data_IF_068966361128
#
_entry.id   IF_068966361128
#
_cell.length_a   1.000
_cell.length_b   1.000
_cell.length_c   1.000
_cell.angle_alpha   90.00
_cell.angle_beta   90.00
_cell.angle_gamma   90.00
#
_symmetry.space_group_name_H-M   'P 1'
#
loop_
_entity.id
_entity.type
_entity.pdbx_description
1 polymer ?
#
# COMPACT_ATOMS: atom_id res chain seq x y z
N UNK A 1 -23.04 16.77 -7.13
CA UNK A 1 -22.26 15.46 -6.26
C UNK A 1 -20.69 16.08 -5.85
N UNK A 2 -20.38 15.64 -5.04
CA UNK A 2 -19.07 15.87 -5.21
C UNK A 2 -18.22 14.77 -4.68
N UNK A 3 -16.99 14.86 -5.62
CA UNK A 3 -15.90 13.96 -6.11
C UNK A 3 -15.45 13.40 -5.44
N UNK A 4 -14.82 14.01 -4.10
CA UNK A 4 -14.39 13.59 -2.85
C UNK A 4 -14.49 12.18 -2.33
N UNK A 5 -15.42 11.92 -2.14
CA UNK A 5 -15.50 10.65 -1.64
C UNK A 5 -15.85 9.53 -2.27
N UNK A 6 -15.92 9.76 -3.36
CA UNK A 6 -15.53 8.83 -4.78
C UNK A 6 -14.60 8.59 -5.23
N UNK A 7 -13.80 10.11 -4.89
CA UNK A 7 -12.46 9.25 -5.01
C UNK A 7 -11.31 8.56 -4.23
N UNK A 8 -11.85 9.04 -3.11
CA UNK A 8 -11.84 8.02 -2.13
C UNK A 8 -12.05 6.91 -2.27
N UNK A 9 -13.34 6.58 -2.29
CA UNK A 9 -14.12 5.37 -2.78
C UNK A 9 -13.35 4.20 -3.98
N UNK A 10 -12.16 5.17 -4.97
CA UNK A 10 -12.05 3.88 -5.66
C UNK A 10 -10.89 3.71 -5.35
N UNK A 11 -10.12 4.14 -4.26
CA UNK A 11 -8.60 3.55 -3.72
C UNK A 11 -8.75 3.14 -2.44
N UNK A 12 -9.97 3.11 -1.78
CA UNK A 12 -10.36 2.60 -0.14
C UNK A 12 -11.70 1.86 -0.15
N UNK A 13 -11.50 0.95 0.48
CA UNK A 13 -12.68 -0.07 0.62
C UNK A 13 -12.47 -1.08 0.95
N UNK A 14 -13.11 -1.87 1.59
CA UNK A 14 -13.57 -2.69 2.75
C UNK A 14 -13.43 -4.16 2.51
N UNK A 15 -13.32 -4.90 2.70
CA UNK A 15 -12.78 -6.25 2.47
C UNK A 15 -13.24 -7.64 3.75
N UNK A 16 -14.33 -8.58 3.54
CA UNK A 16 -14.54 -9.37 4.28
C UNK A 16 -14.05 -10.83 4.04
N UNK A 17 -14.05 -11.76 4.92
CA UNK A 17 -13.73 -12.92 5.06
C UNK A 17 -13.83 -13.59 3.45
N UNK A 18 -15.30 -13.22 2.92
CA UNK A 18 -15.28 -13.85 1.62
C UNK A 18 -14.38 -13.37 0.46
N UNK A 19 -14.52 -12.19 0.37
CA UNK A 19 -13.73 -11.24 -0.49
C UNK A 19 -12.24 -10.79 -0.80
N UNK A 20 -11.28 -11.39 0.40
CA UNK A 20 -10.18 -11.28 0.64
C UNK A 20 -9.27 -11.89 -0.38
N UNK A 21 -9.55 -13.06 -0.67
CA UNK A 21 -8.85 -13.50 -1.63
C UNK A 21 -8.91 -12.74 -3.00
N UNK A 22 -9.70 -11.90 -3.48
CA UNK A 22 -10.20 -12.11 -4.85
C UNK A 22 -9.68 -10.47 -4.95
N UNK A 23 -9.99 -9.54 -3.43
CA UNK A 23 -9.66 -8.15 -3.90
C UNK A 23 -8.43 -7.64 -3.18
N UNK A 24 -8.09 -8.42 -2.56
CA UNK A 24 -6.70 -8.46 -1.98
C UNK A 24 -5.41 -9.20 -2.58
N UNK A 25 -5.61 -10.55 -2.14
CA UNK A 25 -4.74 -11.18 -2.85
C UNK A 25 -4.13 -11.35 -4.34
N UNK A 26 -5.39 -11.52 -5.15
CA UNK A 26 -5.45 -11.94 -6.41
C UNK A 26 -4.70 -10.26 -7.20
N UNK A 27 -5.75 -9.60 -6.60
CA UNK A 27 -5.34 -7.98 -7.07
C UNK A 27 -4.16 -7.27 -6.83
N UNK A 28 -3.33 -7.88 -5.60
CA UNK A 28 -1.80 -7.39 -5.19
C UNK A 28 -0.85 -7.88 -6.43
N UNK A 29 -1.26 -8.92 -7.36
CA UNK A 29 -0.79 -8.95 -8.65
C UNK A 29 -0.24 -8.02 -9.40
N UNK A 30 -1.44 -6.90 -9.45
CA UNK A 30 -1.78 -6.02 -10.59
C UNK A 30 -0.65 -4.57 -9.72
N UNK A 31 -1.29 -4.48 -8.51
CA UNK A 31 -1.23 -3.35 -7.95
C UNK A 31 -0.64 -3.31 -6.42
N UNK A 32 0.02 -3.14 -5.61
CA UNK A 32 0.23 -3.17 -4.20
C UNK A 32 -1.28 -2.76 -3.32
N UNK A 33 -1.71 -3.47 -2.17
CA UNK A 33 -2.66 -3.40 -1.51
C UNK A 33 -2.36 -3.62 -0.10
N UNK A 34 -2.42 -1.92 0.46
CA UNK A 34 -2.73 -2.06 1.64
C UNK A 34 -3.58 -2.21 2.44
N UNK A 35 -3.40 -3.44 3.46
CA UNK A 35 -4.52 -3.78 4.32
C UNK A 35 -4.47 -3.24 5.56
N UNK A 36 -5.80 -2.43 5.95
CA UNK A 36 -5.55 -2.25 7.59
C UNK A 36 -6.60 -3.02 8.49
N UNK A 37 -5.45 -3.35 9.24
CA UNK A 37 -6.75 -4.47 10.37
C UNK A 37 -6.97 -3.88 11.32
N UNK A 38 -8.25 -2.93 11.69
CA UNK A 38 -8.80 -2.33 12.68
C UNK A 38 -9.90 -3.04 13.46
N UNK A 39 -10.55 -2.14 13.94
CA UNK A 39 -11.47 -2.03 15.26
C UNK A 39 -12.55 -0.75 15.53
N UNK A 40 -13.81 -0.71 15.24
CA UNK A 40 -14.62 0.59 15.92
C UNK A 40 -13.85 0.61 17.16
N UNK A 41 -13.78 0.00 18.17
CA UNK A 41 -13.60 0.47 19.68
C UNK A 41 -12.04 0.88 19.41
N UNK A 42 -11.06 0.88 18.62
CA UNK A 42 -9.79 0.96 19.18
C UNK A 42 -9.53 2.50 18.42
N UNK A 43 -8.79 3.28 19.66
CA UNK A 43 -8.76 4.72 19.49
C UNK A 43 -7.23 4.97 18.53
N UNK A 44 -6.57 4.14 18.92
CA UNK A 44 -5.37 4.35 17.70
C UNK A 44 -5.63 3.91 16.48
N UNK A 45 -6.91 2.99 15.81
CA UNK A 45 -6.86 2.92 14.52
C UNK A 45 -7.48 3.99 13.70
N UNK A 46 -8.62 4.68 15.02
CA UNK A 46 -9.62 5.71 14.74
C UNK A 46 -8.71 7.13 13.94
N UNK A 47 -7.28 6.92 15.03
CA UNK A 47 -6.53 8.22 14.38
C UNK A 47 -5.75 7.70 12.78
N UNK A 48 -5.13 6.36 12.73
CA UNK A 48 -4.59 5.84 11.51
C UNK A 48 -5.70 5.97 10.34
N UNK A 49 -6.39 5.64 10.56
CA UNK A 49 -7.15 5.45 9.64
C UNK A 49 -7.89 6.56 8.26
N UNK A 50 -7.91 7.87 8.86
CA UNK A 50 -8.03 8.94 7.89
C UNK A 50 -6.82 8.79 7.54
N UNK A 51 -5.56 9.07 8.37
CA UNK A 51 -4.28 8.92 7.90
C UNK A 51 -3.57 7.96 6.86
N UNK A 52 -4.28 6.90 6.61
CA UNK A 52 -3.55 5.92 5.68
C UNK A 52 -4.40 6.23 4.28
N UNK A 53 -5.91 6.77 4.06
CA UNK A 53 -6.80 7.22 3.50
C UNK A 53 -6.30 8.06 2.49
N UNK A 54 -5.72 8.90 3.35
CA UNK A 54 -5.54 10.89 2.83
C UNK A 54 -4.02 10.37 1.85
N UNK A 55 -3.04 9.58 2.60
CA UNK A 55 -1.81 9.18 1.86
C UNK A 55 -1.95 8.08 0.64
N UNK A 56 -2.58 6.93 0.91
CA UNK A 56 -3.30 6.18 -0.08
C UNK A 56 -3.83 6.88 -1.36
N UNK A 57 -4.60 7.61 -1.50
CA UNK A 57 -5.43 8.76 -2.42
C UNK A 57 -4.31 9.28 -2.88
N UNK A 58 -3.81 9.59 -2.72
CA UNK A 58 -2.33 10.93 -3.05
C UNK A 58 -1.63 9.72 -3.78
N UNK A 59 -1.67 9.02 -4.05
CA UNK A 59 -0.80 7.48 -4.87
C UNK A 59 -1.68 7.73 -5.87
N UNK A 60 -2.93 8.26 -6.01
CA UNK A 60 -3.31 8.22 -7.31
C UNK A 60 -4.04 6.98 -8.16
N UNK A 61 -3.62 5.96 -7.08
CA UNK A 61 -4.10 4.40 -7.86
C UNK A 61 -3.21 3.34 -8.09
N UNK A 62 -1.86 4.43 -7.28
CA UNK A 62 -1.07 3.25 -7.72
C UNK A 62 -0.43 2.12 -6.66
N UNK A 63 -1.14 2.62 -5.12
CA UNK A 63 -1.33 1.55 -4.66
C UNK A 63 -2.83 1.53 -3.75
N UNK A 64 -3.95 0.61 -3.21
CA UNK A 64 -4.69 0.83 -2.59
C UNK A 64 -4.85 0.41 -1.49
N UNK A 65 -6.22 0.87 -0.92
CA UNK A 65 -6.23 0.92 0.63
C UNK A 65 -7.36 -0.39 0.95
N UNK A 66 -7.13 -1.90 1.44
CA UNK A 66 -8.08 -2.60 1.72
C UNK A 66 -8.14 -2.65 3.51
N UNK A 67 -10.05 -2.15 3.58
CA UNK A 67 -9.86 -1.99 5.14
C UNK A 67 -10.46 -3.01 5.78
N UNK A 68 -10.09 -4.18 6.69
CA UNK A 68 -10.49 -5.38 7.77
C UNK A 68 -11.03 -5.05 8.93
N UNK A 69 -12.31 -4.80 9.45
CA UNK A 69 -12.85 -4.89 10.96
C UNK A 69 -12.48 -6.19 11.34
N UNK A 70 -11.44 -6.09 12.27
CA UNK A 70 -11.20 -8.10 13.11
C UNK A 70 -12.68 -8.01 13.66
N UNK A 71 -13.20 -7.35 14.12
CA UNK A 71 -14.26 -7.67 15.15
C UNK A 71 -15.34 -8.40 13.92
N UNK A 72 -15.28 -7.72 12.81
CA UNK A 72 -16.81 -8.60 11.81
C UNK A 72 -16.12 -9.65 11.11
N UNK A 73 -14.35 -9.67 10.96
CA UNK A 73 -14.11 -10.93 10.40
C UNK A 73 -12.78 -11.42 10.94
N UNK A 74 -13.45 -12.31 12.05
CA UNK A 74 -12.12 -12.46 12.98
C UNK A 74 -11.55 -13.95 12.04
N UNK A 75 -11.65 -14.49 11.40
CA UNK A 75 -10.97 -15.64 10.37
C UNK A 75 -9.86 -14.57 10.03
N UNK A 76 -9.94 -13.65 9.37
CA UNK A 76 -9.00 -12.73 8.79
C UNK A 76 -8.10 -12.59 10.09
N UNK A 77 -8.34 -11.86 10.93
CA UNK A 77 -7.16 -11.59 11.73
C UNK A 77 -6.71 -12.81 12.32
N UNK A 78 -7.26 -14.06 12.21
CA UNK A 78 -6.60 -15.35 13.04
C UNK A 78 -5.60 -15.54 11.82
N UNK A 79 -5.64 -15.89 10.37
CA UNK A 79 -5.41 -16.03 9.69
C UNK A 79 -3.93 -15.33 9.38
N UNK A 80 -4.04 -14.42 9.80
CA UNK A 80 -2.70 -12.95 9.99
C UNK A 80 -2.08 -12.94 11.44
N UNK A 81 -2.78 -13.51 11.86
CA UNK A 81 -2.08 -13.84 13.66
C UNK A 81 -1.80 -12.27 14.07
N UNK A 82 -3.47 -11.54 13.88
CA UNK A 82 -3.26 -10.13 14.34
C UNK A 82 -3.75 -10.11 15.52
N UNK A 83 -2.31 -9.25 16.05
CA UNK A 83 -2.40 -9.35 17.83
C UNK A 83 -2.49 -8.06 18.48
N UNK A 84 -2.16 -7.11 17.57
CA UNK A 84 -2.41 -5.97 17.91
C UNK A 84 -2.75 -5.31 16.81
N UNK A 85 -3.52 -4.04 17.00
CA UNK A 85 -4.69 -3.45 16.11
C UNK A 85 -3.90 -1.76 16.49
N UNK A 86 -3.77 -0.98 15.25
CA UNK A 86 -3.82 -1.16 14.08
C UNK A 86 -2.64 -1.79 13.45
N UNK A 87 -3.10 -2.98 12.75
CA UNK A 87 -1.86 -3.72 12.12
C UNK A 87 -1.84 -3.23 10.93
N UNK A 88 -1.04 -3.19 9.72
CA UNK A 88 -1.01 -2.81 8.55
C UNK A 88 -0.61 -3.27 8.10
N UNK A 89 -0.43 -3.74 6.76
CA UNK A 89 -0.03 -5.14 5.93
C UNK A 89 -0.35 -4.91 4.69
N UNK A 90 1.35 -4.87 3.89
CA UNK A 90 0.98 -4.51 2.32
C UNK A 90 1.30 -5.79 1.70
N UNK A 91 0.10 -5.72 0.26
CA UNK A 91 0.25 -7.48 -0.14
C UNK A 91 0.83 -6.86 -1.85
N UNK A 92 1.75 -7.76 -2.25
CA UNK A 92 1.81 -7.69 -3.25
C UNK A 92 2.37 -8.79 -3.81
N UNK A 93 1.81 -9.33 -5.29
CA UNK A 93 2.37 -10.54 -5.88
C UNK A 93 1.75 -11.47 -4.79
N UNK A 94 0.18 -11.30 -4.21
CA UNK A 94 -0.03 -12.36 -3.55
C UNK A 94 0.82 -12.81 -2.00
N UNK A 95 1.35 -11.66 -1.50
CA UNK A 95 2.44 -11.55 -0.30
C UNK A 95 2.37 -10.75 0.29
N UNK A 96 2.40 -10.55 1.73
CA UNK A 96 2.92 -9.83 2.02
C UNK A 96 3.97 -9.14 2.39
N UNK A 97 4.80 -7.95 1.95
CA UNK A 97 5.57 -7.44 1.61
C UNK A 97 6.11 -6.26 2.66
N UNK A 98 5.66 -5.98 2.94
CA UNK A 98 5.64 -4.87 3.91
C UNK A 98 4.83 -5.12 5.40
N UNK A 99 5.06 -4.55 6.72
CA UNK A 99 4.15 -3.92 7.94
C UNK A 99 4.73 -3.30 8.49
N UNK A 100 3.58 -2.65 9.59
CA UNK A 100 4.38 -2.09 10.56
C UNK A 100 2.26 -2.26 11.34
N UNK A 101 2.87 -2.29 12.94
CA UNK A 101 1.64 -2.27 13.85
C UNK A 101 1.98 -0.61 14.72
N UNK A 102 0.63 -0.22 14.65
CA UNK A 102 0.46 1.00 15.85
C UNK A 102 0.19 2.30 14.84
N UNK A 103 -0.25 3.31 15.55
CA UNK A 103 -1.03 4.45 14.92
C UNK A 103 0.38 5.29 14.53
N UNK A 104 0.45 5.23 13.56
CA UNK A 104 1.95 6.52 12.85
C UNK A 104 1.19 7.65 12.41
N UNK A 105 2.34 9.02 12.21
CA UNK A 105 1.54 9.76 11.35
C UNK A 105 2.12 9.57 9.87
N UNK A 106 1.29 11.06 9.19
CA UNK A 106 1.22 11.11 8.05
C UNK A 106 2.70 11.10 7.26
N UNK A 107 3.39 11.38 7.92
CA UNK A 107 5.28 11.20 7.06
C UNK A 107 5.67 10.01 7.16
N UNK A 108 5.38 9.54 8.24
CA UNK A 108 6.03 7.99 8.84
C UNK A 108 4.88 6.92 7.55
N UNK A 109 4.06 6.99 7.42
CA UNK A 109 2.96 6.27 6.19
C UNK A 109 3.31 6.80 4.94
N UNK A 110 3.33 7.69 4.61
CA UNK A 110 4.12 8.30 3.43
C UNK A 110 5.63 7.76 2.79
N UNK A 111 6.42 7.90 3.87
CA UNK A 111 7.49 7.18 3.54
C UNK A 111 7.78 5.71 3.50
N UNK A 112 6.70 5.18 4.08
CA UNK A 112 6.37 3.51 4.48
C UNK A 112 6.07 3.26 3.50
N UNK A 113 5.16 3.74 2.40
CA UNK A 113 4.16 3.80 1.04
C UNK A 113 5.60 4.21 -0.40
N UNK A 114 6.17 5.24 -0.08
CA UNK A 114 6.98 5.58 -1.28
C UNK A 114 8.11 4.50 -1.77
N UNK A 115 8.69 3.88 -0.33
CA UNK A 115 9.17 2.86 -0.60
C UNK A 115 9.37 1.98 -0.87
N UNK A 116 8.03 1.53 -1.37
CA UNK A 116 7.50 0.43 -1.94
C UNK A 116 6.90 0.81 -3.34
N UNK A 117 6.55 1.66 -3.33
CA UNK A 117 5.86 2.74 -4.87
C UNK A 117 6.48 3.73 -4.88
N UNK A 118 7.27 3.75 -5.45
CA UNK A 118 8.11 5.44 -6.31
C UNK A 118 7.08 6.53 -6.93
N UNK A 119 7.40 7.63 -6.10
CA UNK A 119 6.52 8.58 -6.82
C UNK A 119 6.49 9.02 -8.30
N UNK A 120 5.73 9.24 -8.97
CA UNK A 120 5.39 9.56 -10.71
C UNK A 120 6.79 10.40 -10.95
N UNK A 121 7.41 10.81 -9.94
CA UNK A 121 8.41 11.74 -10.71
C UNK A 121 9.52 10.90 -10.43
N UNK A 122 9.57 9.84 -9.68
CA UNK A 122 10.96 8.96 -9.42
C UNK A 122 10.96 7.90 -10.46
N UNK A 123 9.48 7.42 -10.96
CA UNK A 123 9.82 6.78 -12.16
C UNK A 123 9.78 7.28 -13.12
N UNK A 124 9.53 8.73 -14.02
CA UNK A 124 9.44 9.01 -14.79
C UNK A 124 11.16 8.94 -15.15
N UNK A 125 11.72 9.66 -13.88
CA UNK A 125 13.16 9.60 -13.82
C UNK A 125 14.16 8.31 -14.30
N UNK A 126 13.39 7.16 -13.36
CA UNK A 126 13.73 5.69 -13.76
C UNK A 126 13.70 5.27 -15.15
N UNK A 127 12.25 5.87 -15.93
CA UNK A 127 12.23 5.18 -17.35
C UNK A 127 13.28 6.06 -18.09
N UNK A 128 13.25 7.08 -17.92
CA UNK A 128 14.48 7.71 -18.43
C UNK A 128 15.57 7.02 -18.48
N UNK A 129 16.21 7.11 -17.61
CA UNK A 129 17.74 6.55 -17.34
C UNK A 129 17.74 4.96 -17.99
N UNK A 130 16.22 4.26 -17.58
CA UNK A 130 16.58 3.01 -18.11
C UNK A 130 16.78 2.96 -19.80
N UNK A 131 16.19 4.04 -20.52
CA UNK A 131 15.62 4.05 -21.43
C UNK A 131 17.42 4.37 -22.27
N UNK A 132 17.80 5.56 -21.53
CA UNK A 132 19.19 5.60 -22.12
C UNK A 132 20.18 4.14 -21.81
N UNK A 133 19.61 3.37 -20.90
CA UNK A 133 21.11 2.57 -21.00
C UNK A 133 20.55 1.51 -21.76
N UNK A 134 19.78 1.72 -22.14
CA UNK A 134 19.11 -0.27 -22.86
C UNK A 134 19.46 0.77 -23.83
N UNK A 135 19.22 1.70 -24.70
CA UNK A 135 19.92 2.28 -25.70
C UNK A 135 21.63 1.67 -26.17
N UNK A 136 22.07 1.46 -24.76
CA UNK A 136 23.78 1.82 -25.12
C UNK A 136 23.33 -0.29 -24.48
N UNK A 137 23.08 -0.55 -24.07
CA UNK A 137 23.16 -2.30 -23.39
C UNK A 137 22.47 -2.79 -23.23
N UNK A 138 21.39 -2.37 -22.48
CA UNK A 138 20.91 -2.60 -21.76
C UNK A 138 21.12 -3.03 -20.63
N UNK A 139 21.42 -2.66 -20.05
CA UNK A 139 21.43 -2.24 -18.43
C UNK A 139 21.76 -2.07 -17.80
N UNK A 140 22.06 -1.77 -17.60
CA UNK A 140 22.46 -1.74 -16.90
C UNK A 140 22.18 -0.95 -15.77
N UNK A 141 22.45 -1.91 -15.80
CA UNK A 141 21.81 -1.08 -14.70
C UNK A 141 21.96 -0.68 -13.69
N UNK A 142 22.32 -0.42 -13.99
CA UNK A 142 21.97 -0.45 -12.96
C UNK A 142 22.33 0.57 -12.37
N UNK A 143 22.70 0.86 -12.84
CA UNK A 143 23.33 1.03 -11.91
C UNK A 143 22.77 2.26 -11.35
N UNK A 144 23.13 2.26 -11.62
CA UNK A 144 22.63 2.19 -10.92
C UNK A 144 22.47 2.67 -10.55
N UNK A 145 22.88 3.01 -10.03
CA UNK A 145 22.62 2.48 -9.04
C UNK A 145 21.99 3.51 -9.14
N UNK A 146 22.74 3.41 -9.36
CA UNK A 146 22.93 3.88 -8.67
C UNK A 146 22.54 4.58 -8.17
N UNK A 147 23.51 4.89 -7.85
CA UNK A 147 23.13 5.29 -7.99
C UNK A 147 22.69 5.41 -7.72
N UNK A 148 22.89 4.78 -8.22
CA UNK A 148 22.49 4.19 -7.43
C UNK A 148 21.77 3.96 -7.26
N UNK A 149 22.33 3.96 -6.75
CA UNK A 149 22.07 3.27 -6.96
C UNK A 149 20.91 3.32 -6.54
N UNK A 150 21.94 3.14 -6.45
CA UNK A 150 21.20 2.45 -6.17
C UNK A 150 20.35 2.72 -6.02
N UNK A 151 21.10 2.50 -6.43
CA UNK A 151 20.47 1.83 -6.29
C UNK A 151 20.10 2.09 -6.09
#
# INVERSE_FOLDING_TARGET
MDTSPETHAEYVFDVTTDTFEKQVIERSHEVPIVVDFWAEWCGPCRMLGPVLERVVSAFAGRVLLAKVDTDAQPALAQRFRISGIPAVKVFHKGRVVNEFVGARDQRFVANFLDALVPSPAAQSLEAAAAALLSGQSDQVIALVEPLLADS
#
